data_IF_502868414314
#
_entry.id   IF_502868414314
#
_cell.length_a   1.000
_cell.length_b   1.000
_cell.length_c   1.000
_cell.angle_alpha   90.00
_cell.angle_beta   90.00
_cell.angle_gamma   90.00
#
_symmetry.space_group_name_H-M   'P 1'
#
loop_
_entity.id
_entity.type
_entity.pdbx_description
1 polymer ?
#
# COMPACT_ATOMS: atom_id res chain seq x y z
N UNK A 1 20.41 -5.35 9.22
CA UNK A 1 18.83 -5.99 9.84
C UNK A 1 17.46 -5.51 9.85
N UNK A 2 17.34 -4.71 10.64
CA UNK A 2 15.98 -3.45 10.62
C UNK A 2 15.56 -3.29 9.11
N UNK A 3 16.85 -2.23 8.32
CA UNK A 3 15.91 -2.49 6.56
C UNK A 3 15.45 -3.55 6.06
N UNK A 4 16.28 -4.85 6.01
CA UNK A 4 15.52 -6.22 5.20
C UNK A 4 14.03 -6.27 6.26
N UNK A 5 13.67 -5.99 7.48
CA UNK A 5 12.63 -6.32 8.17
C UNK A 5 11.75 -5.48 7.46
N UNK A 6 12.34 -4.43 7.46
CA UNK A 6 11.40 -2.93 7.04
C UNK A 6 11.07 -3.34 5.74
N UNK A 7 11.75 -3.73 4.92
CA UNK A 7 11.42 -4.09 3.77
C UNK A 7 10.25 -4.92 3.16
N UNK A 8 10.73 -6.29 4.13
CA UNK A 8 9.66 -7.17 3.93
C UNK A 8 8.81 -7.19 4.79
N UNK A 9 8.41 -6.10 5.35
CA UNK A 9 6.59 -6.01 6.17
C UNK A 9 5.97 -5.11 5.31
N UNK A 10 7.06 -4.71 4.27
CA UNK A 10 6.67 -3.61 2.98
C UNK A 10 6.04 -4.17 2.35
N UNK A 11 6.67 -5.67 1.58
CA UNK A 11 6.52 -6.27 0.53
C UNK A 11 4.87 -6.72 0.82
N UNK A 12 5.42 -7.46 2.21
CA UNK A 12 3.67 -8.09 2.86
C UNK A 12 2.55 -7.36 2.88
N UNK A 13 2.84 -6.04 3.42
CA UNK A 13 1.52 -4.83 3.51
C UNK A 13 1.11 -4.98 1.96
N UNK A 14 2.24 -4.31 0.89
CA UNK A 14 1.57 -3.96 -0.32
C UNK A 14 0.86 -5.48 -0.97
N UNK A 15 1.42 -6.67 -0.83
CA UNK A 15 0.68 -7.63 -1.02
C UNK A 15 -0.66 -8.20 -0.82
N UNK A 16 -0.75 -7.79 1.12
CA UNK A 16 -2.46 -7.78 1.45
C UNK A 16 -3.13 -6.53 0.56
N UNK A 17 -2.84 -5.69 0.51
CA UNK A 17 -3.18 -4.38 -0.27
C UNK A 17 -3.88 -4.83 -1.86
N UNK A 18 -2.74 -5.89 -2.59
CA UNK A 18 -3.43 -6.43 -3.95
C UNK A 18 -4.44 -7.14 -3.60
N UNK A 19 -4.22 -8.54 -2.68
CA UNK A 19 -5.08 -9.90 -2.42
C UNK A 19 -6.72 -8.75 -2.11
N UNK A 20 -6.42 -7.83 -1.45
CA UNK A 20 -7.84 -6.79 -0.87
C UNK A 20 -8.50 -6.38 -2.37
N UNK A 21 -7.54 -5.73 -3.25
CA UNK A 21 -7.88 -5.41 -4.37
C UNK A 21 -8.65 -6.32 -5.56
N UNK A 22 -7.87 -7.65 -5.57
CA UNK A 22 -8.50 -8.55 -6.37
C UNK A 22 -9.49 -9.45 -5.96
N UNK A 23 -9.73 -9.86 -4.82
CA UNK A 23 -10.85 -10.56 -4.03
C UNK A 23 -12.29 -10.34 -4.38
N UNK A 24 -12.85 -8.82 -4.68
CA UNK A 24 -13.79 -8.78 -5.38
C UNK A 24 -14.32 -9.49 -6.62
N UNK A 25 -13.45 -9.52 -7.62
CA UNK A 25 -13.26 -10.94 -8.87
C UNK A 25 -13.18 -11.80 -9.04
N UNK A 26 -13.16 -12.15 -7.49
CA UNK A 26 -12.50 -13.57 -7.71
C UNK A 26 -11.53 -14.56 -7.79
N UNK A 27 -10.00 -13.55 -7.74
CA UNK A 27 -8.93 -13.78 -8.11
C UNK A 27 -8.67 -13.96 -6.44
N UNK A 28 -8.47 -15.28 -5.90
CA UNK A 28 -7.73 -15.39 -4.70
C UNK A 28 -8.91 -16.00 -3.30
N UNK A 29 -9.11 -15.63 -2.16
CA UNK A 29 -10.33 -16.28 -1.17
C UNK A 29 -10.59 -14.76 -1.17
N UNK A 30 -12.37 -15.76 -1.43
CA UNK A 30 -13.55 -15.08 -1.18
C UNK A 30 -13.99 -14.36 -0.67
N UNK A 31 -13.44 -14.77 0.53
CA UNK A 31 -13.60 -13.45 1.53
C UNK A 31 -11.96 -13.91 2.36
N UNK A 32 -11.67 -12.31 2.01
CA UNK A 32 -10.49 -11.98 2.79
C UNK A 32 -10.41 -12.28 4.35
N UNK A 33 -9.19 -13.13 4.66
CA UNK A 33 -8.87 -13.32 6.19
C UNK A 33 -8.83 -12.07 7.24
N UNK A 34 -8.98 -11.75 8.72
CA UNK A 34 -8.54 -10.50 8.86
C UNK A 34 -7.06 -10.39 9.00
N UNK A 35 -5.96 -11.30 8.60
CA UNK A 35 -4.71 -10.91 8.42
C UNK A 35 -4.44 -10.01 7.18
N UNK A 36 -5.55 -10.32 6.40
CA UNK A 36 -5.00 -9.52 4.85
C UNK A 36 -5.39 -8.41 4.91
N UNK A 37 -6.91 -8.27 5.67
CA UNK A 37 -7.48 -6.61 6.18
C UNK A 37 -6.37 -5.85 7.07
N UNK A 38 -5.76 -6.83 8.50
CA UNK A 38 -4.61 -5.92 9.04
C UNK A 38 -3.29 -5.64 8.80
N UNK A 39 -3.37 -6.72 8.02
CA UNK A 39 -1.95 -6.88 7.30
C UNK A 39 -1.54 -5.78 6.23
N UNK A 40 -2.35 -5.29 5.52
CA UNK A 40 -1.81 -4.05 4.45
C UNK A 40 -1.69 -2.83 5.32
N UNK A 41 -2.40 -2.09 6.23
CA UNK A 41 -2.08 -0.98 6.92
C UNK A 41 -0.75 -1.07 7.77
N UNK A 42 -1.14 -2.36 8.45
CA UNK A 42 0.23 -2.50 9.74
C UNK A 42 1.62 -2.69 9.20
N UNK A 43 1.38 -3.44 8.38
CA UNK A 43 3.24 -3.79 7.76
C UNK A 43 3.60 -2.64 6.98
N UNK A 44 2.62 -2.46 6.22
CA UNK A 44 3.19 -0.86 5.68
C UNK A 44 3.69 0.07 6.39
N UNK A 45 2.66 0.52 8.01
CA UNK A 45 3.36 1.42 8.77
C UNK A 45 4.55 0.80 9.00
N UNK A 46 4.59 -0.17 9.76
CA UNK A 46 5.70 -0.61 10.52
C UNK A 46 7.06 -0.80 9.53
N UNK A 47 6.71 -1.21 8.44
CA UNK A 47 7.49 -0.83 7.66
C UNK A 47 8.22 0.26 7.19
N UNK A 48 7.66 1.02 7.65
CA UNK A 48 8.03 2.66 7.29
C UNK A 48 8.69 2.90 8.43
N UNK A 49 8.24 2.80 9.53
CA UNK A 49 8.94 3.02 11.04
C UNK A 49 10.52 2.31 11.09
N UNK A 50 10.03 0.65 10.60
CA UNK A 50 11.37 -0.06 10.34
C UNK A 50 12.45 0.46 9.50
N UNK A 51 12.36 1.37 8.29
CA UNK A 51 13.07 1.73 7.23
C UNK A 51 13.32 2.94 8.21
N UNK A 52 12.84 3.67 8.52
CA UNK A 52 13.43 5.29 9.05
C UNK A 52 13.94 5.02 10.40
N UNK A 53 14.24 3.79 11.17
CA UNK A 53 14.64 3.91 11.92
C UNK A 53 16.23 2.72 11.94
N UNK A 54 15.90 2.41 10.50
CA UNK A 54 17.41 2.02 9.88
C UNK A 54 18.08 3.27 8.86
N UNK A 55 17.76 4.55 8.82
CA UNK A 55 18.76 5.40 7.99
C UNK A 55 19.79 5.87 7.97
N UNK A 56 20.26 5.64 9.48
CA UNK A 56 21.77 5.74 9.59
C UNK A 56 22.76 4.32 8.86
N UNK A 57 22.15 3.47 8.27
CA UNK A 57 22.68 2.48 7.91
C UNK A 57 22.97 2.87 6.04
N UNK A 58 21.93 3.44 5.84
CA UNK A 58 22.02 3.59 4.30
C UNK A 58 22.15 5.28 3.78
N UNK A 59 22.67 5.65 2.63
CA UNK A 59 22.79 7.75 2.29
C UNK A 59 21.25 7.93 2.41
N UNK A 60 21.40 8.77 2.56
CA UNK A 60 19.90 9.70 2.29
C UNK A 60 18.96 9.61 1.30
N UNK A 61 20.10 9.58 -0.12
CA UNK A 61 19.24 9.41 -1.23
C UNK A 61 18.88 7.80 -1.42
N UNK A 62 19.24 6.96 -1.09
CA UNK A 62 18.51 5.69 -1.23
C UNK A 62 17.53 5.42 -0.24
N UNK A 63 17.20 5.97 0.75
CA UNK A 63 16.08 6.38 1.82
C UNK A 63 15.27 7.61 1.16
N UNK A 64 15.53 7.90 0.72
CA UNK A 64 14.57 8.60 -0.01
C UNK A 64 13.59 8.13 -1.53
N UNK A 65 14.69 7.66 -1.78
CA UNK A 65 14.19 6.72 -2.92
C UNK A 65 13.24 5.93 -2.85
N UNK A 66 13.88 4.52 -1.70
CA UNK A 66 12.80 3.85 -1.06
C UNK A 66 11.56 4.19 -0.65
N UNK A 67 11.41 5.00 0.25
CA UNK A 67 10.20 6.07 0.70
C UNK A 67 9.13 6.44 -0.66
N UNK A 68 9.71 6.94 -1.61
CA UNK A 68 8.78 7.46 -2.84
C UNK A 68 8.45 6.05 -3.92
N UNK A 69 8.96 5.19 -4.17
CA UNK A 69 9.16 4.27 -4.63
C UNK A 69 7.96 3.17 -4.06
N UNK A 70 7.80 3.15 -2.44
CA UNK A 70 6.78 2.70 -1.99
C UNK A 70 5.28 3.54 -1.73
N UNK A 71 5.60 4.54 -1.50
CA UNK A 71 4.60 5.82 -1.61
C UNK A 71 3.81 5.98 -3.19
N UNK A 72 4.67 5.64 -4.02
CA UNK A 72 3.95 5.86 -5.34
C UNK A 72 3.18 4.15 -5.52
N UNK A 73 3.89 3.32 -5.62
CA UNK A 73 3.43 1.82 -5.10
C UNK A 73 2.14 1.71 -4.66
N UNK A 74 1.61 2.61 -3.26
CA UNK A 74 0.27 2.82 -2.13
C UNK A 74 -0.24 3.41 -3.25
N UNK A 75 -0.03 4.87 -3.60
CA UNK A 75 -0.65 5.84 -4.81
C UNK A 75 -1.42 5.08 -5.84
N UNK A 76 -0.23 3.99 -6.46
CA UNK A 76 -1.04 3.29 -7.24
C UNK A 76 -2.17 2.28 -7.12
N UNK A 77 -2.02 1.50 -6.33
CA UNK A 77 -2.90 0.70 -5.73
C UNK A 77 -4.62 1.67 -5.13
N UNK A 78 -4.10 2.41 -4.51
CA UNK A 78 -5.78 3.19 -4.40
C UNK A 78 -5.88 3.86 -5.51
N UNK A 79 -5.50 4.39 -6.48
CA UNK A 79 -6.43 4.59 -7.52
C UNK A 79 -6.70 3.66 -8.78
N UNK A 80 -5.86 2.51 -8.88
CA UNK A 80 -6.49 1.45 -9.45
C UNK A 80 -7.90 1.03 -7.90
N UNK A 81 -8.13 1.25 -7.31
CA UNK A 81 -9.16 0.93 -6.42
C UNK A 81 -10.23 2.11 -6.65
N UNK A 82 -10.27 2.93 -7.00
CA UNK A 82 -10.91 4.19 -6.98
C UNK A 82 -11.25 4.02 -8.48
N UNK A 83 -10.42 3.73 -9.19
CA UNK A 83 -10.68 3.18 -10.53
C UNK A 83 -12.11 2.12 -10.61
N UNK A 84 -11.71 1.65 -10.25
CA UNK A 84 -12.68 0.15 -9.78
C UNK A 84 -13.67 0.66 -9.47
N UNK A 85 -14.21 1.10 -8.34
CA UNK A 85 -14.97 1.79 -7.30
C UNK A 85 -16.00 3.00 -8.84
N UNK A 86 -15.34 3.34 -9.37
CA UNK A 86 -15.73 4.69 -10.25
C UNK A 86 -16.55 3.46 -11.29
N UNK A 87 -15.65 2.28 -12.27
CA UNK A 87 -16.33 1.81 -13.04
C UNK A 87 -17.75 0.77 -12.30
N UNK A 88 -17.41 0.35 -11.32
CA UNK A 88 -18.61 -0.09 -10.72
C UNK A 88 -19.83 0.14 -10.20
N UNK A 89 -19.47 1.66 -10.16
CA UNK A 89 -20.77 3.01 -9.61
C UNK A 89 -21.34 2.78 -11.02
N UNK A 90 -20.98 2.91 -12.23
CA UNK A 90 -21.80 3.46 -13.01
C UNK A 90 -22.12 2.10 -14.18
N UNK A 91 -22.23 0.72 -13.06
CA UNK A 91 -22.71 -0.47 -14.04
C UNK A 91 -21.41 -1.07 -15.47
N UNK A 92 -20.17 -0.49 -15.49
CA UNK A 92 -19.18 -0.67 -16.47
C UNK A 92 -18.76 -1.85 -16.13
N UNK A 93 -18.74 -2.46 -15.43
CA UNK A 93 -18.13 -3.62 -14.42
C UNK A 93 -18.68 -4.93 -14.97
N UNK A 94 -18.46 -6.21 -15.19
CA UNK A 94 -19.22 -7.76 -14.43
C UNK A 94 -19.77 -7.47 -13.16
N UNK A 95 -20.30 -8.09 -12.70
CA UNK A 95 -20.34 -8.96 -11.31
C UNK A 95 -19.34 -8.79 -10.27
N UNK A 96 -19.35 -7.71 -9.27
CA UNK A 96 -18.49 -7.60 -8.55
C UNK A 96 -18.61 -8.39 -7.20
N UNK A 97 -17.90 -9.36 -6.51
CA UNK A 97 -18.64 -9.79 -4.81
C UNK A 97 -18.13 -8.22 -3.80
N UNK A 98 -18.86 -7.24 -3.89
CA UNK A 98 -18.85 -6.61 -2.36
C UNK A 98 -17.51 -5.53 -3.04
N UNK A 99 -18.20 -4.24 -2.39
CA UNK A 99 -16.90 -3.19 -3.09
C UNK A 99 -16.16 -2.71 -1.22
N UNK A 100 -16.42 -3.40 -0.46
CA UNK A 100 -15.79 -2.71 0.62
C UNK A 100 -14.31 -2.59 0.66
N UNK A 101 -13.45 -3.48 0.28
CA UNK A 101 -12.60 -3.67 0.30
C UNK A 101 -11.50 -2.49 -1.07
N UNK A 102 -12.31 -2.57 -1.90
CA UNK A 102 -11.68 -1.14 -2.45
C UNK A 102 -11.89 -0.02 -1.59
N UNK A 103 -12.98 0.25 -1.20
CA UNK A 103 -12.79 1.96 -0.39
C UNK A 103 -11.78 1.74 0.67
N UNK A 104 -11.48 0.77 1.41
CA UNK A 104 -10.86 0.19 2.22
C UNK A 104 -9.10 0.43 1.76
N UNK A 105 -8.99 -0.29 0.68
CA UNK A 105 -7.30 -0.18 -0.20
C UNK A 105 -7.24 1.46 -0.62
N UNK A 106 -8.49 2.09 -1.23
CA UNK A 106 -8.29 3.45 -1.56
C UNK A 106 -7.85 4.27 -0.31
N UNK A 107 -8.71 4.15 0.97
CA UNK A 107 -8.09 5.44 1.95
C UNK A 107 -7.07 4.80 2.49
N UNK A 108 -6.48 3.92 2.72
CA UNK A 108 -5.24 3.44 3.65
C UNK A 108 -3.88 3.67 2.25
N UNK A 109 -4.60 3.35 1.02
CA UNK A 109 -2.71 3.20 0.32
C UNK A 109 -2.90 5.01 -0.41
N UNK A 110 -3.86 6.14 -0.45
CA UNK A 110 -3.81 7.47 -0.51
C UNK A 110 -3.10 7.80 1.23
N UNK A 111 -3.40 7.84 2.20
CA UNK A 111 -3.19 8.14 3.65
C UNK A 111 -1.75 7.82 3.75
N UNK A 112 -1.39 6.75 3.76
CA UNK A 112 -0.06 6.34 3.80
C UNK A 112 1.00 6.28 2.57
N UNK A 113 0.57 6.50 1.24
CA UNK A 113 1.09 6.38 0.24
C UNK A 113 1.20 7.65 -0.20
N UNK A 114 1.05 8.82 0.42
CA UNK A 114 0.88 10.04 0.52
C UNK A 114 1.78 10.58 1.53
N UNK A 115 1.79 10.09 2.10
CA UNK A 115 3.11 10.07 3.39
C UNK A 115 4.26 9.70 3.37
N UNK A 116 4.16 8.49 2.49
CA UNK A 116 5.78 8.03 2.39
C UNK A 116 6.40 8.45 0.49
N UNK A 117 5.36 9.12 -0.13
CA UNK A 117 5.68 10.42 -1.13
C UNK A 117 6.68 11.71 -0.50
N UNK A 118 5.50 12.12 0.34
CA UNK A 118 5.93 13.33 1.09
C UNK A 118 7.28 13.50 1.76
N UNK A 119 7.70 12.18 2.48
CA UNK A 119 8.38 12.17 3.19
C UNK A 119 10.16 11.57 2.38
N UNK A 120 9.95 10.84 1.51
CA UNK A 120 11.09 11.42 0.12
C UNK A 120 11.05 12.47 -0.56
N UNK A 121 10.18 13.05 -0.62
CA UNK A 121 10.07 14.47 -1.10
C UNK A 121 11.35 15.51 0.19
N UNK A 122 10.79 15.92 1.17
CA UNK A 122 11.83 16.16 2.31
C UNK A 122 12.90 16.07 2.29
N UNK A 123 13.63 14.82 1.93
CA UNK A 123 14.85 14.68 2.32
C UNK A 123 15.33 14.54 0.98
N UNK A 124 15.06 15.26 -0.04
CA UNK A 124 16.01 15.52 -1.22
C UNK A 124 16.15 17.04 -1.11
N UNK A 125 15.45 17.69 0.21
CA UNK A 125 16.07 19.24 0.26
C UNK A 125 16.90 19.60 0.96
N UNK A 126 17.24 18.74 2.19
CA UNK A 126 18.33 18.29 3.06
C UNK A 126 19.64 17.61 2.54
#
# INVERSE_FOLDING_TARGET
>A
MVLIVGGVFMVLGILSGVILLAAPFGLGPATPGMVTWAGFPLLCTVGYVALALGRRSIPVAKFATATRVMGTLLLLLALAAIIVIFLAGNDLLGPVIGTVSFYYVAIVGFFIGGVGLSLGRMMEEE
#
